data_IF_720999291818
#
_entry.id   IF_720999291818
#
_cell.length_a   1.000
_cell.length_b   1.000
_cell.length_c   1.000
_cell.angle_alpha   90.00
_cell.angle_beta   90.00
_cell.angle_gamma   90.00
#
_symmetry.space_group_name_H-M   'P 1'
#
loop_
_entity.id
_entity.type
_entity.pdbx_description
1 polymer ?
#
# COMPACT_ATOMS: atom_id res chain seq x y z
N UNK A 1 -32.16 -0.34 37.42
CA UNK A 1 -31.35 -0.36 36.47
C UNK A 1 -32.20 0.52 35.49
N UNK A 2 -31.49 0.49 34.47
CA UNK A 2 -31.97 1.08 33.24
C UNK A 2 -32.53 -0.49 31.96
N UNK A 3 -33.73 -0.30 31.99
CA UNK A 3 -34.12 -1.20 31.00
C UNK A 3 -33.44 -1.25 29.27
N UNK A 4 -33.28 -0.07 29.01
CA UNK A 4 -32.74 0.62 27.50
C UNK A 4 -31.34 -0.06 27.46
N UNK A 5 -30.78 0.09 28.95
CA UNK A 5 -29.16 -0.39 28.74
C UNK A 5 -29.05 -1.65 28.96
N UNK A 6 -30.15 -2.34 29.35
CA UNK A 6 -29.29 -4.18 29.63
C UNK A 6 -30.56 -5.14 29.82
N UNK A 7 -31.67 -4.44 28.94
CA UNK A 7 -32.62 -5.32 28.71
C UNK A 7 -32.82 -5.52 27.20
N UNK A 8 -32.26 -4.80 26.31
CA UNK A 8 -31.93 -4.82 24.47
C UNK A 8 -31.57 -6.10 24.24
N UNK A 9 -32.25 -6.41 23.10
CA UNK A 9 -31.75 -7.25 22.74
C UNK A 9 -30.18 -7.47 22.05
N UNK A 10 -29.68 -8.95 22.02
CA UNK A 10 -28.42 -8.53 21.04
C UNK A 10 -28.70 -8.22 19.81
N UNK A 11 -27.78 -7.25 19.19
CA UNK A 11 -27.73 -6.57 18.24
C UNK A 11 -25.93 -7.37 17.47
N UNK A 12 -25.94 -8.40 16.90
CA UNK A 12 -24.49 -9.00 16.44
C UNK A 12 -23.87 -7.72 15.61
N UNK A 13 -24.60 -7.50 14.59
CA UNK A 13 -24.07 -7.07 13.31
C UNK A 13 -23.41 -5.45 14.07
N UNK A 14 -24.32 -4.63 14.99
CA UNK A 14 -23.88 -3.58 15.69
C UNK A 14 -22.13 -3.80 16.16
N UNK A 15 -22.65 -4.68 16.97
CA UNK A 15 -21.40 -4.76 18.30
C UNK A 15 -19.93 -5.68 17.39
N UNK A 16 -20.43 -6.33 16.42
CA UNK A 16 -19.15 -6.70 15.17
C UNK A 16 -18.68 -5.41 14.85
N UNK A 17 -19.93 -4.33 14.06
CA UNK A 17 -19.05 -3.15 13.54
C UNK A 17 -18.32 -2.54 14.14
N UNK A 18 -18.88 -1.89 15.66
CA UNK A 18 -18.09 -1.26 16.35
C UNK A 18 -16.73 -1.72 17.13
N UNK A 19 -16.83 -3.21 17.48
CA UNK A 19 -15.54 -3.98 17.42
C UNK A 19 -14.46 -3.81 16.34
N UNK A 20 -14.85 -4.11 15.31
CA UNK A 20 -13.63 -3.76 13.84
C UNK A 20 -13.31 -2.92 13.84
N UNK A 21 -14.21 -1.55 14.25
CA UNK A 21 -13.89 -0.14 14.13
C UNK A 21 -12.66 0.50 15.00
N UNK A 22 -13.11 -0.17 15.98
CA UNK A 22 -12.49 0.39 17.18
C UNK A 22 -10.91 -0.56 17.03
N UNK A 23 -10.77 -2.08 16.83
CA UNK A 23 -9.51 -2.27 16.51
C UNK A 23 -8.56 -1.63 14.94
N UNK A 24 -9.60 -1.51 14.21
CA UNK A 24 -9.09 -0.70 12.89
C UNK A 24 -8.55 0.67 13.33
N UNK A 25 -9.11 1.30 14.19
CA UNK A 25 -8.68 2.71 14.61
C UNK A 25 -7.27 2.36 15.74
N UNK A 26 -7.24 1.42 16.12
CA UNK A 26 -5.92 1.25 16.82
C UNK A 26 -4.82 0.44 16.09
N UNK A 27 -4.90 0.62 14.71
CA UNK A 27 -3.52 0.06 13.81
C UNK A 27 -2.73 1.76 13.70
N UNK A 28 -1.61 1.61 13.74
CA UNK A 28 -0.25 3.01 13.67
C UNK A 28 -0.35 3.47 11.74
N UNK A 29 -0.59 2.46 11.17
CA UNK A 29 -0.13 2.37 9.96
C UNK A 29 1.48 3.06 9.31
N UNK A 30 1.84 3.01 10.29
CA UNK A 30 3.54 2.97 9.87
C UNK A 30 4.56 2.46 8.65
N UNK A 31 3.87 1.85 7.83
CA UNK A 31 4.64 1.53 6.92
C UNK A 31 4.46 2.48 5.39
N UNK A 32 5.83 1.77 4.34
CA UNK A 32 5.69 2.90 3.64
C UNK A 32 7.02 1.96 2.70
N UNK A 33 7.05 2.39 1.43
CA UNK A 33 7.51 1.55 0.55
C UNK A 33 8.24 2.87 -0.83
N UNK A 34 9.12 2.14 -1.40
CA UNK A 34 9.70 2.76 -2.34
C UNK A 34 8.90 2.79 -4.28
N UNK A 35 8.12 4.46 -4.47
CA UNK A 35 7.92 4.12 -5.62
C UNK A 35 9.19 4.31 -6.62
N UNK A 36 8.88 4.14 -8.47
CA UNK A 36 10.45 4.02 -9.12
C UNK A 36 10.88 5.44 -8.99
N UNK A 37 10.32 6.66 -8.51
CA UNK A 37 10.76 8.11 -8.67
C UNK A 37 11.50 7.88 -7.29
N UNK A 38 11.29 7.12 -6.01
CA UNK A 38 11.67 7.49 -4.90
C UNK A 38 13.09 6.63 -4.62
N UNK A 39 13.46 5.43 -5.33
CA UNK A 39 13.95 5.03 -5.35
C UNK A 39 15.53 5.58 -5.93
N UNK A 40 16.53 5.07 -5.32
CA UNK A 40 18.03 6.02 -5.54
C UNK A 40 18.54 5.80 -7.28
N UNK A 41 19.42 6.41 -7.64
CA UNK A 41 19.85 6.12 -9.09
C UNK A 41 19.08 6.77 -10.32
N UNK A 42 19.20 5.66 -11.64
CA UNK A 42 18.21 6.17 -12.94
C UNK A 42 18.16 7.82 -13.25
N UNK A 43 17.59 8.18 -13.73
CA UNK A 43 17.52 9.40 -14.48
C UNK A 43 18.11 9.12 -15.90
N UNK A 44 19.11 8.40 -16.28
CA UNK A 44 19.60 7.92 -17.34
C UNK A 44 18.66 7.10 -18.33
N UNK A 45 18.70 6.69 -19.52
CA UNK A 45 17.92 5.83 -20.08
C UNK A 45 18.88 4.69 -19.70
N UNK A 46 18.68 3.65 -19.75
CA UNK A 46 19.60 2.34 -19.46
C UNK A 46 20.68 1.74 -21.11
N UNK A 47 19.74 1.75 -21.94
CA UNK A 47 20.03 2.22 -23.39
C UNK A 47 19.04 2.44 -24.48
N UNK A 48 20.02 3.02 -25.88
CA UNK A 48 19.27 3.45 -26.85
C UNK A 48 17.79 2.96 -27.23
N UNK A 49 16.76 3.39 -28.04
CA UNK A 49 15.34 3.20 -28.10
C UNK A 49 15.39 1.70 -29.04
N UNK A 50 16.26 1.81 -30.08
CA UNK A 50 16.66 1.18 -30.98
C UNK A 50 17.36 0.44 -31.76
N UNK A 51 18.00 -0.54 -32.29
CA UNK A 51 19.06 -0.77 -32.51
C UNK A 51 20.40 -1.98 -31.71
N UNK A 52 19.42 -2.82 -30.67
CA UNK A 52 20.13 -3.01 -29.31
C UNK A 52 19.41 -4.42 -29.08
N UNK A 53 18.58 -4.71 -29.76
CA UNK A 53 18.37 -6.46 -29.96
C UNK A 53 17.56 -6.68 -28.72
N UNK A 54 17.29 -5.80 -27.71
CA UNK A 54 16.99 -5.97 -26.46
C UNK A 54 15.75 -5.30 -26.07
N UNK A 55 15.04 -5.69 -24.78
CA UNK A 55 13.49 -5.18 -24.80
C UNK A 55 14.11 -3.87 -24.38
N UNK A 56 12.47 -2.67 -24.34
CA UNK A 56 12.48 -1.31 -24.35
C UNK A 56 12.84 -0.93 -23.02
N UNK A 57 13.58 -0.10 -22.68
CA UNK A 57 13.93 0.37 -20.86
C UNK A 57 14.09 1.80 -20.73
N UNK A 58 13.03 2.56 -19.53
CA UNK A 58 12.94 3.61 -20.13
C UNK A 58 14.18 4.61 -18.31
N UNK A 59 14.08 3.37 -17.55
CA UNK A 59 14.63 3.66 -16.35
C UNK A 59 15.19 2.06 -15.66
N UNK A 60 16.53 1.87 -14.97
CA UNK A 60 16.90 1.18 -13.89
C UNK A 60 15.57 1.19 -12.99
N UNK A 61 14.70 1.91 -12.30
CA UNK A 61 13.93 2.02 -11.54
C UNK A 61 12.86 1.28 -11.64
N UNK A 62 12.50 0.94 -12.73
CA UNK A 62 10.89 0.23 -13.48
C UNK A 62 10.86 -1.27 -12.23
N UNK A 63 9.31 -1.20 -11.95
CA UNK A 63 8.96 -2.05 -11.36
C UNK A 63 9.53 -3.41 -11.35
N UNK A 64 9.61 -3.53 -12.68
CA UNK A 64 9.66 -4.85 -13.17
C UNK A 64 11.10 -5.47 -13.20
N UNK A 65 12.21 -4.48 -13.51
CA UNK A 65 13.47 -4.64 -12.86
C UNK A 65 13.80 -4.68 -11.45
N UNK A 66 14.69 -5.77 -11.10
CA UNK A 66 15.26 -6.06 -9.54
C UNK A 66 15.90 -5.01 -9.18
N UNK A 67 15.57 -4.14 -7.97
CA UNK A 67 15.85 -3.23 -6.81
C UNK A 67 15.29 -2.41 -7.85
N UNK A 68 14.28 -2.19 -8.63
CA UNK A 68 13.45 -1.36 -8.87
C UNK A 68 12.29 -1.08 -7.91
N UNK A 69 11.39 0.13 -8.30
CA UNK A 69 10.16 0.47 -6.89
C UNK A 69 9.15 -0.47 -6.93
N UNK A 70 8.12 0.06 -5.83
CA UNK A 70 6.97 -0.77 -6.03
C UNK A 70 6.36 -0.20 -6.77
N UNK A 71 5.02 -1.00 -7.96
CA UNK A 71 4.37 -0.15 -8.84
C UNK A 71 3.07 0.59 -7.87
N UNK A 72 3.27 -0.18 -6.96
CA UNK A 72 1.45 0.05 -5.66
C UNK A 72 2.21 0.58 -4.37
N UNK A 73 3.42 1.30 -3.98
CA UNK A 73 4.07 1.68 -2.40
C UNK A 73 2.98 2.14 -1.76
N UNK A 74 3.27 1.49 -0.63
CA UNK A 74 2.46 2.05 0.05
C UNK A 74 2.99 3.47 1.06
N UNK A 75 2.03 4.39 1.57
CA UNK A 75 2.11 5.51 2.08
C UNK A 75 1.58 5.36 3.56
N UNK A 76 2.64 5.94 4.17
CA UNK A 76 2.00 5.52 5.94
C UNK A 76 0.47 6.72 6.18
#
# INVERSE_FOLDING_TARGET
>A
MSDVAFAREYNEDLVHQVVTAYLAGARQGTRAQKTRSEVSGGGKKPWRQKGTGRARAGTIRSPIWRTGGVTFAARP
#
